data_IF_674355003110
#
_entry.id   IF_674355003110
#
_cell.length_a   1.000
_cell.length_b   1.000
_cell.length_c   1.000
_cell.angle_alpha   90.00
_cell.angle_beta   90.00
_cell.angle_gamma   90.00
#
_symmetry.space_group_name_H-M   'P 1'
#
loop_
_entity.id
_entity.type
_entity.pdbx_description
1 polymer ?
#
# COMPACT_ATOMS: atom_id res chain seq x y z
N UNK A 1 34.60 30.77 -36.46
CA UNK A 1 32.63 30.92 -35.79
C UNK A 1 32.86 29.41 -34.90
N UNK A 2 32.77 29.18 -33.67
CA UNK A 2 32.61 28.13 -32.96
C UNK A 2 31.46 28.06 -32.21
N UNK A 3 30.11 26.96 -33.03
CA UNK A 3 29.07 26.57 -32.61
C UNK A 3 29.44 25.65 -30.69
N UNK A 4 29.43 26.35 -29.89
CA UNK A 4 29.13 25.24 -28.57
C UNK A 4 28.01 25.00 -28.70
N UNK A 5 27.52 23.80 -29.10
CA UNK A 5 26.72 23.01 -29.03
C UNK A 5 26.30 22.18 -27.26
N UNK A 6 25.68 22.88 -26.46
CA UNK A 6 25.15 22.67 -25.09
C UNK A 6 24.74 21.70 -24.83
N UNK A 7 25.31 20.38 -24.03
CA UNK A 7 24.29 19.25 -24.41
C UNK A 7 22.89 18.96 -23.41
N UNK A 8 21.95 19.00 -23.99
CA UNK A 8 20.87 18.75 -24.13
C UNK A 8 20.43 17.86 -22.71
N UNK A 9 20.54 18.15 -21.74
CA UNK A 9 20.33 17.29 -20.37
C UNK A 9 18.95 16.87 -20.94
N UNK A 10 18.77 15.76 -21.83
CA UNK A 10 17.62 14.65 -21.35
C UNK A 10 17.71 14.57 -20.04
N UNK A 11 16.68 15.30 -19.12
CA UNK A 11 15.91 14.36 -17.46
C UNK A 11 15.80 13.14 -18.16
N UNK A 12 16.36 12.61 -17.40
CA UNK A 12 15.97 11.04 -17.58
C UNK A 12 14.62 10.86 -16.94
N UNK A 13 13.94 10.41 -17.95
CA UNK A 13 12.23 10.27 -17.68
C UNK A 13 11.96 9.15 -15.96
N UNK A 14 11.74 10.16 -14.96
CA UNK A 14 11.80 9.19 -13.63
C UNK A 14 10.63 8.29 -13.77
N UNK A 15 10.97 7.25 -14.14
CA UNK A 15 9.94 5.91 -14.08
C UNK A 15 9.08 5.65 -13.35
N UNK A 16 7.83 5.59 -13.45
CA UNK A 16 6.46 6.18 -12.71
C UNK A 16 6.06 4.22 -12.18
N UNK A 17 6.20 4.36 -10.90
CA UNK A 17 5.56 3.44 -10.34
C UNK A 17 3.91 2.91 -10.20
N UNK A 18 3.99 1.71 -10.71
CA UNK A 18 2.46 1.40 -10.23
C UNK A 18 2.43 0.04 -8.93
N UNK A 19 2.13 0.06 -8.11
CA UNK A 19 1.97 -0.47 -7.20
C UNK A 19 0.25 -0.99 -6.53
N UNK A 20 0.41 -2.17 -6.76
CA UNK A 20 -1.24 -3.21 -6.66
C UNK A 20 -1.50 -3.07 -5.73
N UNK A 21 -2.72 -2.54 -4.94
CA UNK A 21 -2.42 -2.51 -3.45
C UNK A 21 -3.78 -3.73 -3.37
N UNK A 22 -3.10 -4.56 -2.04
CA UNK A 22 -3.21 -5.26 -2.16
C UNK A 22 -3.48 -6.92 -3.02
N UNK A 23 -2.63 -6.55 -4.28
CA UNK A 23 -2.95 -7.28 -5.04
C UNK A 23 -3.65 -6.34 -6.41
N UNK A 24 -3.98 -7.25 -7.07
CA UNK A 24 -4.57 -6.58 -8.50
C UNK A 24 -6.76 -7.08 -7.57
N UNK A 25 -6.77 -6.19 -6.73
CA UNK A 25 -7.42 -6.34 -5.64
C UNK A 25 -9.07 -5.66 -6.61
N UNK A 26 -9.04 -5.51 -7.44
CA UNK A 26 -10.38 -5.41 -8.02
C UNK A 26 -11.09 -6.33 -8.95
N UNK A 27 -10.03 -7.38 -8.88
CA UNK A 27 -10.79 -8.44 -9.64
C UNK A 27 -10.54 -9.71 -8.52
N UNK A 28 -9.71 -9.55 -7.57
CA UNK A 28 -10.05 -11.25 -6.88
C UNK A 28 -10.26 -10.64 -5.41
N UNK A 29 -10.24 -10.89 -4.53
CA UNK A 29 -9.93 -10.63 -3.30
C UNK A 29 -9.04 -10.41 -2.56
N UNK A 30 -8.66 -9.20 -1.80
CA UNK A 30 -7.53 -8.28 -1.40
C UNK A 30 -6.76 -9.49 -0.75
N UNK A 31 -5.13 -9.16 -0.65
CA UNK A 31 -4.17 -10.06 -0.07
C UNK A 31 -4.54 -11.33 -0.22
N UNK A 32 -4.90 -12.06 -1.05
CA UNK A 32 -4.88 -13.18 -1.61
C UNK A 32 -3.62 -13.72 -2.34
N UNK A 33 -2.84 -14.97 -2.51
CA UNK A 33 -1.72 -15.52 -3.50
C UNK A 33 -2.30 -15.26 -4.60
N UNK A 34 -3.54 -16.05 -5.09
CA UNK A 34 -3.80 -15.20 -6.28
C UNK A 34 -4.30 -14.33 -7.04
N UNK A 35 -4.45 -12.88 -6.31
CA UNK A 35 -4.28 -11.18 -6.61
C UNK A 35 -3.28 -11.08 -6.96
N UNK A 36 -2.12 -11.50 -5.61
CA UNK A 36 -0.75 -11.32 -5.78
C UNK A 36 -0.05 -11.70 -7.24
N UNK A 37 -0.84 -13.41 -7.64
CA UNK A 37 0.05 -13.59 -8.81
C UNK A 37 -1.11 -12.69 -10.13
N UNK A 38 -2.28 -12.36 -10.21
CA UNK A 38 -2.82 -11.90 -11.28
C UNK A 38 -1.83 -10.07 -11.68
N UNK A 39 -1.43 -9.45 -10.34
CA UNK A 39 -0.62 -8.27 -10.00
C UNK A 39 0.53 -8.69 -10.85
N UNK A 40 1.06 -9.73 -10.91
CA UNK A 40 2.34 -9.79 -11.49
C UNK A 40 1.95 -10.30 -13.28
N UNK A 41 1.46 -11.03 -13.36
CA UNK A 41 0.98 -11.04 -14.75
C UNK A 41 0.10 -9.69 -15.18
N UNK A 42 -0.16 -8.83 -14.59
CA UNK A 42 -0.49 -7.28 -15.04
C UNK A 42 0.84 -6.57 -14.95
N UNK A 43 1.88 -6.85 -15.07
CA UNK A 43 2.99 -6.17 -14.91
C UNK A 43 3.18 -5.01 -13.78
N UNK A 44 2.78 -4.85 -12.65
CA UNK A 44 2.47 -3.87 -11.32
C UNK A 44 4.06 -4.14 -11.23
N UNK A 45 4.87 -3.17 -10.57
CA UNK A 45 6.37 -2.69 -10.38
C UNK A 45 6.31 -3.51 -8.90
N UNK A 46 5.28 -2.71 -7.98
CA UNK A 46 5.45 -3.49 -6.82
C UNK A 46 3.93 -4.68 -6.18
N UNK A 47 4.01 -4.95 -5.63
CA UNK A 47 2.81 -5.67 -4.77
C UNK A 47 2.62 -5.05 -3.11
N UNK A 48 1.39 -4.11 -3.24
CA UNK A 48 1.60 -3.47 -2.04
C UNK A 48 0.53 -4.70 -1.31
N UNK A 49 0.70 -4.58 0.28
CA UNK A 49 0.62 -5.53 1.20
C UNK A 49 0.33 -5.24 2.45
N UNK A 50 -0.60 -5.47 3.21
CA UNK A 50 -1.01 -5.00 5.17
C UNK A 50 -0.14 -6.20 5.48
N UNK A 51 0.62 -6.07 6.74
CA UNK A 51 0.75 -6.71 8.04
C UNK A 51 0.42 -7.04 9.40
N UNK A 52 -0.56 -7.89 9.91
CA UNK A 52 -0.26 -7.78 11.13
C UNK A 52 -0.12 -8.85 11.76
N UNK A 53 0.07 -8.80 12.89
CA UNK A 53 0.41 -10.48 13.74
C UNK A 53 -0.44 -11.26 14.57
N UNK A 54 -0.50 -12.84 14.20
CA UNK A 54 -0.89 -13.52 15.20
C UNK A 54 -0.40 -13.70 16.60
N UNK A 55 -1.27 -14.46 17.80
CA UNK A 55 -1.05 -14.77 18.96
C UNK A 55 0.56 -15.47 18.98
N UNK A 56 0.95 -16.44 17.91
CA UNK A 56 2.12 -17.46 18.31
C UNK A 56 2.88 -16.15 17.40
N UNK A 57 3.40 -14.95 16.85
CA UNK A 57 3.73 -13.93 16.57
C UNK A 57 4.11 -14.31 14.80
N UNK A 58 2.98 -14.66 14.20
CA UNK A 58 3.28 -14.89 12.60
C UNK A 58 2.65 -13.61 12.18
N UNK A 59 3.48 -13.06 11.06
CA UNK A 59 3.07 -12.34 10.17
C UNK A 59 1.67 -12.57 8.95
N UNK A 60 0.97 -12.49 9.44
CA UNK A 60 -0.21 -12.59 8.24
C UNK A 60 -0.23 -11.60 7.09
N UNK A 61 -0.77 -11.78 5.91
CA UNK A 61 -1.19 -10.69 5.04
C UNK A 61 -2.90 -10.39 5.19
N UNK A 62 -3.27 -9.19 5.58
CA UNK A 62 -4.28 -9.01 5.87
C UNK A 62 -4.40 -7.50 6.40
N UNK A 63 -5.83 -6.42 6.00
CA UNK A 63 -6.17 -5.37 5.91
C UNK A 63 -6.15 -4.34 7.47
N UNK A 64 -6.91 -5.36 7.88
CA UNK A 64 -7.76 -5.21 9.10
C UNK A 64 -7.12 -6.18 10.66
N UNK A 65 -7.19 -5.49 11.82
CA UNK A 65 -6.64 -6.38 12.94
C UNK A 65 -7.83 -7.03 13.37
N UNK A 66 -8.92 -7.01 12.51
CA UNK A 66 -9.96 -8.11 12.65
C UNK A 66 -10.04 -9.10 11.78
N UNK A 67 -10.58 -10.50 11.44
CA UNK A 67 -10.60 -10.96 10.74
C UNK A 67 -11.85 -10.90 9.83
N UNK A 68 -12.81 -10.36 10.52
CA UNK A 68 -14.05 -10.07 10.23
C UNK A 68 -14.55 -9.99 8.85
N UNK A 69 -14.01 -8.72 8.09
CA UNK A 69 -14.61 -8.25 7.13
C UNK A 69 -14.68 -8.95 5.54
N UNK A 70 -12.83 -9.95 5.67
CA UNK A 70 -12.52 -10.55 4.76
C UNK A 70 -12.50 -11.85 4.60
N UNK A 71 -12.90 -12.42 5.77
CA UNK A 71 -13.09 -13.75 6.34
C UNK A 71 -14.49 -14.58 6.95
N UNK A 72 -14.29 -15.50 6.82
CA UNK A 72 -15.84 -16.89 7.36
C UNK A 72 -15.66 -17.46 8.97
N UNK A 73 -14.66 -16.08 9.60
CA UNK A 73 -14.20 -16.48 10.75
C UNK A 73 -15.44 -16.80 11.72
N UNK A 74 -16.66 -16.07 12.19
CA UNK A 74 -17.61 -16.39 12.37
C UNK A 74 -18.70 -17.30 12.34
N UNK A 75 -18.28 -18.26 11.37
CA UNK A 75 -18.63 -19.76 10.73
C UNK A 75 -18.02 -20.67 11.30
N UNK A 76 -16.43 -20.71 11.38
CA UNK A 76 -15.35 -21.79 11.64
C UNK A 76 -15.41 -21.32 13.11
N UNK A 77 -15.07 -20.43 13.76
CA UNK A 77 -14.93 -20.47 15.34
C UNK A 77 -16.41 -19.61 15.66
N UNK A 78 -17.76 -19.92 15.99
CA UNK A 78 -18.90 -19.19 16.71
C UNK A 78 -18.13 -18.89 17.90
N UNK A 79 -19.00 -17.89 18.33
CA UNK A 79 -18.74 -17.65 19.98
C UNK A 79 -17.26 -17.17 20.34
N UNK A 80 -16.60 -17.17 19.59
CA UNK A 80 -15.04 -16.86 20.18
C UNK A 80 -14.70 -15.24 20.02
N UNK A 81 -15.62 -14.58 19.07
CA UNK A 81 -15.57 -13.01 19.49
C UNK A 81 -15.61 -12.45 20.74
N UNK A 82 -14.61 -11.48 20.81
CA UNK A 82 -14.48 -10.34 21.64
C UNK A 82 -15.74 -9.52 22.06
N UNK A 83 -15.35 -8.57 22.94
CA UNK A 83 -16.76 -7.60 23.13
C UNK A 83 -16.86 -7.50 21.79
N UNK A 84 -17.93 -6.74 21.05
CA UNK A 84 -18.74 -6.09 20.20
C UNK A 84 -18.35 -7.03 18.61
N UNK A 85 -18.60 -8.44 18.98
CA UNK A 85 -18.19 -9.26 17.87
C UNK A 85 -17.50 -9.49 17.19
N UNK A 86 -15.73 -8.69 17.22
CA UNK A 86 -14.62 -8.18 16.54
C UNK A 86 -13.35 -9.92 16.98
N UNK A 87 -12.82 -10.72 15.71
CA UNK A 87 -12.62 -11.45 15.80
C UNK A 87 -10.87 -10.77 15.42
N UNK A 88 -10.23 -10.56 16.69
CA UNK A 88 -8.71 -10.11 16.66
C UNK A 88 -7.64 -10.84 16.18
N UNK A 89 -6.89 -10.47 15.82
CA UNK A 89 -5.64 -11.69 14.74
C UNK A 89 -4.91 -12.34 16.15
N UNK A 90 -4.40 -11.37 16.63
CA UNK A 90 -3.90 -11.45 17.91
C UNK A 90 -4.04 -12.35 18.90
N UNK A 91 -5.46 -12.53 19.05
CA UNK A 91 -6.35 -13.84 19.77
C UNK A 91 -6.49 -15.11 19.21
N UNK A 92 -6.02 -15.60 17.50
CA UNK A 92 -5.53 -16.23 16.96
C UNK A 92 -4.40 -17.22 16.49
N UNK A 93 -3.75 -18.04 16.63
CA UNK A 93 -2.57 -18.73 16.18
C UNK A 93 -2.60 -18.44 14.76
N UNK A 94 -1.36 -18.72 14.08
CA UNK A 94 -1.74 -19.26 12.65
C UNK A 94 -1.97 -20.44 12.11
N UNK A 95 -2.18 -21.22 12.92
CA UNK A 95 -3.04 -22.53 13.08
C UNK A 95 -4.34 -22.54 12.53
N UNK A 96 -4.72 -21.65 13.35
CA UNK A 96 -6.09 -21.70 13.28
C UNK A 96 -6.62 -20.79 12.55
N UNK A 97 -5.69 -19.46 11.84
CA UNK A 97 -6.25 -18.69 10.56
C UNK A 97 -6.11 -19.20 9.44
N UNK A 98 -5.39 -20.39 9.53
CA UNK A 98 -4.91 -21.51 8.08
C UNK A 98 -6.61 -22.56 8.10
N UNK A 99 -7.14 -22.54 8.82
CA UNK A 99 -8.53 -23.14 8.63
C UNK A 99 -9.87 -22.04 8.05
N UNK A 100 -9.59 -20.43 8.04
CA UNK A 100 -10.05 -19.24 7.41
C UNK A 100 -10.17 -19.62 5.41
N UNK A 101 -11.45 -19.18 5.49
CA UNK A 101 -11.25 -19.25 4.08
C UNK A 101 -11.90 -17.60 4.01
N UNK A 102 -11.03 -16.82 3.11
CA UNK A 102 -11.51 -15.26 2.08
C UNK A 102 -12.68 -15.54 1.27
N UNK A 103 -13.06 -14.41 1.45
CA UNK A 103 -13.88 -13.82 0.50
C UNK A 103 -14.08 -12.74 0.13
N UNK A 104 -14.67 -11.48 -0.53
CA UNK A 104 -14.49 -10.20 -1.10
C UNK A 104 -14.55 -9.08 0.22
N UNK A 105 -14.00 -8.46 0.66
CA UNK A 105 -14.25 -7.15 1.48
C UNK A 105 -15.73 -6.67 1.99
N UNK A 106 -16.31 -7.60 2.44
CA UNK A 106 -17.65 -6.96 3.74
C UNK A 106 -17.52 -5.33 3.88
N UNK A 107 -18.80 -4.87 3.24
CA UNK A 107 -19.22 -3.60 3.94
C UNK A 107 -19.34 -3.47 5.40
N UNK A 108 -19.20 -2.08 5.91
CA UNK A 108 -19.23 -1.75 7.15
C UNK A 108 -20.65 -2.39 8.48
N UNK A 109 -21.62 -2.81 7.51
CA UNK A 109 -22.64 -3.57 8.17
C UNK A 109 -22.56 -4.91 8.03
N UNK A 110 -21.62 -5.69 7.41
CA UNK A 110 -21.75 -7.11 7.15
C UNK A 110 -22.19 -7.88 6.52
N UNK A 111 -23.45 -6.97 5.56
CA UNK A 111 -24.23 -7.31 5.15
C UNK A 111 -24.34 -8.00 3.39
N UNK A 112 -22.90 -7.60 2.95
CA UNK A 112 -22.54 -8.08 1.37
C UNK A 112 -20.94 -6.91 1.10
N UNK A 113 -21.01 -6.90 0.18
CA UNK A 113 -19.40 -6.59 -0.48
C UNK A 113 -19.86 -5.17 -0.42
N UNK A 114 -18.33 -4.58 0.16
CA UNK A 114 -17.64 -2.95 0.11
C UNK A 114 -18.07 -2.47 -1.20
N UNK A 115 -17.70 -3.13 -2.19
CA UNK A 115 -17.88 -3.17 -3.86
C UNK A 115 -18.48 -3.80 -4.67
N UNK A 116 -19.56 -3.01 -5.04
CA UNK A 116 -20.37 -4.14 -5.44
C UNK A 116 -19.72 -4.06 -7.29
N UNK A 117 -19.64 -5.42 -8.21
CA UNK A 117 -19.47 -5.65 -9.33
C UNK A 117 -17.51 -6.46 -9.22
N UNK A 118 -17.18 -6.83 -7.90
CA UNK A 118 -16.04 -6.89 -7.70
C UNK A 118 -16.18 -8.79 -7.40
N UNK A 119 -15.41 -9.10 -7.49
CA UNK A 119 -15.36 -10.79 -7.12
C UNK A 119 -16.15 -11.40 -6.68
N UNK A 120 -16.87 -12.75 -6.70
CA UNK A 120 -18.33 -12.80 -6.32
C UNK A 120 -18.07 -13.00 -4.49
N UNK A 121 -18.72 -11.96 -3.64
CA UNK A 121 -18.91 -11.88 -2.57
C UNK A 121 -19.05 -13.81 -1.62
N UNK A 122 -20.10 -14.18 -1.99
CA UNK A 122 -20.02 -15.96 -1.20
C UNK A 122 -19.13 -16.64 -1.82
N UNK A 123 -17.91 -16.20 -2.40
CA UNK A 123 -17.00 -17.03 -2.51
C UNK A 123 -16.11 -17.19 -1.56
N UNK A 124 -16.08 -18.71 -1.21
CA UNK A 124 -14.60 -18.99 0.07
C UNK A 124 -13.47 -19.95 -0.81
N UNK A 125 -13.03 -19.34 -2.15
CA UNK A 125 -12.07 -20.00 -2.59
C UNK A 125 -10.62 -20.19 -1.86
N UNK A 126 -10.34 -18.41 -1.14
CA UNK A 126 -9.13 -18.23 -1.00
C UNK A 126 -8.41 -18.77 0.37
N UNK A 127 -7.28 -18.51 0.92
CA UNK A 127 -6.72 -18.95 1.82
C UNK A 127 -6.08 -17.12 2.55
N UNK A 128 -5.77 -17.46 4.16
CA UNK A 128 -5.57 -16.28 4.58
C UNK A 128 -3.79 -16.60 4.29
N UNK A 129 -2.94 -15.37 3.40
CA UNK A 129 -1.34 -15.94 3.31
C UNK A 129 -0.93 -15.43 4.26
N UNK A 130 0.61 -15.97 4.92
CA UNK A 130 1.25 -15.17 5.82
C UNK A 130 2.42 -14.58 4.85
N UNK A 131 3.25 -13.53 5.29
CA UNK A 131 4.30 -12.60 4.66
C UNK A 131 5.27 -13.42 4.11
N UNK A 132 5.85 -14.45 4.60
CA UNK A 132 7.11 -15.72 3.78
C UNK A 132 6.22 -16.20 2.82
N UNK A 133 5.12 -16.31 2.75
CA UNK A 133 4.35 -17.60 1.58
C UNK A 133 4.80 -16.44 0.15
N UNK A 134 4.02 -14.92 0.19
CA UNK A 134 3.92 -14.01 -0.10
C UNK A 134 5.74 -13.85 -1.20
N UNK A 135 6.41 -13.70 -0.06
CA UNK A 135 7.79 -13.83 0.12
C UNK A 135 8.65 -14.89 -1.33
N UNK A 136 8.16 -16.22 -0.79
CA UNK A 136 8.59 -16.76 -1.83
C UNK A 136 7.84 -16.94 -2.93
N UNK A 137 6.87 -17.01 -3.35
CA UNK A 137 5.87 -16.76 -4.23
C UNK A 137 6.75 -15.74 -5.26
N UNK A 138 7.33 -14.20 -4.85
CA UNK A 138 7.75 -13.16 -5.53
C UNK A 138 8.91 -13.95 -6.18
N UNK A 139 10.19 -14.62 -5.00
CA UNK A 139 10.97 -14.80 -5.15
C UNK A 139 11.08 -16.06 -6.56
N UNK A 140 10.10 -16.99 -6.00
CA UNK A 140 9.50 -17.70 -7.36
C UNK A 140 9.33 -17.33 -8.67
N UNK A 141 8.80 -16.18 -8.75
CA UNK A 141 8.26 -15.44 -10.22
C UNK A 141 10.06 -14.87 -10.81
N UNK A 142 10.53 -14.41 -10.06
CA UNK A 142 12.05 -13.58 -10.01
C UNK A 142 13.00 -15.38 -11.26
N UNK A 143 12.49 -15.96 -10.33
CA UNK A 143 13.55 -17.35 -10.73
C UNK A 143 13.36 -17.86 -11.92
N UNK A 144 11.57 -17.99 -12.07
CA UNK A 144 10.85 -18.51 -12.90
C UNK A 144 10.37 -17.77 -14.38
N UNK A 145 10.28 -16.26 -14.26
CA UNK A 145 10.16 -15.44 -15.28
C UNK A 145 11.10 -13.90 -15.27
N UNK A 146 12.30 -14.35 -14.78
CA UNK A 146 13.27 -13.24 -14.58
C UNK A 146 12.75 -11.94 -14.73
N UNK A 147 11.41 -11.99 -14.14
CA UNK A 147 11.34 -10.29 -13.81
C UNK A 147 11.09 -10.44 -11.92
N UNK A 148 11.43 -9.32 -11.39
CA UNK A 148 11.51 -8.86 -10.22
C UNK A 148 10.27 -8.00 -9.68
N UNK A 149 9.03 -8.19 -8.66
CA UNK A 149 8.07 -7.60 -8.75
C UNK A 149 8.57 -7.04 -7.28
N UNK A 150 8.47 -5.92 -7.17
CA UNK A 150 8.74 -5.23 -5.43
C UNK A 150 7.99 -5.69 -4.57
N UNK A 151 8.56 -5.28 -3.20
CA UNK A 151 7.13 -5.69 -1.82
C UNK A 151 6.38 -4.25 -1.44
N UNK A 152 5.92 -3.61 -1.27
CA UNK A 152 4.93 -2.46 -0.75
C UNK A 152 4.86 -2.90 0.70
N UNK A 153 5.22 -3.04 1.93
CA UNK A 153 4.59 -3.65 3.00
C UNK A 153 4.18 -2.43 4.03
N UNK A 154 3.07 -2.68 4.59
CA UNK A 154 2.67 -1.72 5.29
C UNK A 154 1.89 -2.57 7.09
N UNK A 155 2.89 -2.09 7.65
CA UNK A 155 2.60 -2.37 8.92
C UNK A 155 1.39 -1.87 9.78
N UNK A 156 0.47 -2.21 9.82
CA UNK A 156 -0.41 -2.07 10.38
C UNK A 156 -0.92 -2.31 12.11
N UNK A 157 -1.31 -1.17 12.79
CA UNK A 157 -1.79 -0.92 14.12
C UNK A 157 -0.91 -1.52 15.20
N UNK A 158 0.46 -1.02 15.17
CA UNK A 158 1.82 -1.43 15.92
C UNK A 158 0.94 -0.86 17.58
N UNK A 159 0.81 -0.21 17.77
CA UNK A 159 0.25 0.58 18.92
C UNK A 159 -0.63 -0.64 19.85
N UNK A 160 -1.15 -0.92 19.08
CA UNK A 160 -2.49 -2.00 19.06
C UNK A 160 -1.76 -3.32 19.48
N UNK A 161 -0.87 -3.82 18.60
CA UNK A 161 -0.03 -5.04 19.02
C UNK A 161 0.76 -5.24 19.76
N UNK A 162 1.56 -3.93 20.21
CA UNK A 162 2.10 -3.42 21.37
C UNK A 162 1.13 -3.87 22.77
N UNK A 163 -0.08 -3.38 23.08
CA UNK A 163 -1.07 -4.36 24.16
C UNK A 163 -0.83 -5.27 23.69
N UNK A 164 -0.32 -6.47 22.94
CA UNK A 164 -0.31 -8.15 23.62
C UNK A 164 0.99 -8.40 23.10
N UNK A 165 2.06 -7.61 23.65
CA UNK A 165 3.39 -7.81 23.75
C UNK A 165 4.21 -7.80 22.39
N UNK A 166 3.25 -7.66 21.29
CA UNK A 166 3.57 -8.00 20.13
C UNK A 166 4.62 -6.88 19.38
N UNK A 167 5.82 -7.46 18.03
CA UNK A 167 6.21 -6.09 17.48
C UNK A 167 6.58 -6.64 16.18
N UNK A 168 5.51 -6.15 15.47
CA UNK A 168 5.27 -6.55 13.80
C UNK A 168 6.36 -6.07 13.45
N UNK A 169 7.15 -4.87 13.51
CA UNK A 169 7.83 -4.02 12.61
C UNK A 169 9.40 -4.74 13.15
N UNK A 170 10.06 -5.28 14.48
CA UNK A 170 11.12 -6.07 14.34
C UNK A 170 11.26 -7.76 13.87
N UNK A 171 9.56 -7.80 13.90
CA UNK A 171 9.28 -9.35 12.67
C UNK A 171 9.32 -9.40 11.22
N UNK A 172 8.96 -7.90 11.10
CA UNK A 172 9.09 -8.05 9.76
C UNK A 172 10.47 -7.83 9.24
N UNK A 173 11.50 -6.84 9.85
CA UNK A 173 12.67 -6.93 9.92
C UNK A 173 13.60 -8.25 9.59
N UNK A 174 13.33 -8.99 10.66
CA UNK A 174 13.91 -10.61 10.89
C UNK A 174 13.90 -10.78 10.14
N UNK A 175 12.20 -10.74 9.47
CA UNK A 175 11.74 -11.98 8.06
C UNK A 175 12.66 -11.41 7.15
N UNK A 176 12.73 -9.93 6.63
CA UNK A 176 13.43 -9.61 5.52
C UNK A 176 14.76 -9.71 5.30
N UNK A 177 15.67 -9.81 6.37
CA UNK A 177 16.81 -9.86 6.61
C UNK A 177 16.75 -11.38 6.22
N UNK A 178 16.35 -12.53 6.62
CA UNK A 178 16.31 -13.90 6.40
C UNK A 178 16.34 -14.00 4.69
N UNK A 179 15.59 -13.62 4.00
CA UNK A 179 15.60 -13.47 2.46
C UNK A 179 16.15 -12.14 1.80
N UNK A 180 17.48 -11.82 2.51
CA UNK A 180 18.62 -10.94 2.15
C UNK A 180 18.17 -9.48 1.69
N UNK A 181 16.76 -9.34 2.21
CA UNK A 181 16.36 -7.88 1.86
C UNK A 181 16.52 -6.50 3.04
N UNK A 182 17.66 -6.20 2.57
CA UNK A 182 18.37 -5.32 3.62
C UNK A 182 18.67 -3.70 3.14
N UNK A 183 18.99 -4.01 2.27
CA UNK A 183 19.47 -2.11 1.78
C UNK A 183 18.60 -1.20 0.75
N UNK A 184 18.58 0.16 0.54
CA UNK A 184 17.83 0.90 0.19
C UNK A 184 17.92 0.23 -1.79
N UNK A 185 18.64 0.05 -1.91
CA UNK A 185 18.72 -0.81 -3.16
C UNK A 185 17.64 -1.96 -3.80
N UNK A 186 17.06 -2.35 -2.60
CA UNK A 186 16.18 -3.55 -2.54
C UNK A 186 14.98 -3.43 -2.92
N UNK A 187 14.54 -4.35 -3.57
CA UNK A 187 12.73 -3.68 -4.09
C UNK A 187 11.68 -4.05 -3.03
N UNK A 188 12.41 -3.58 -1.88
CA UNK A 188 11.23 -2.96 -0.98
C UNK A 188 11.00 -1.78 -0.07
N UNK A 189 9.79 -1.48 -0.57
CA UNK A 189 9.18 -0.48 0.22
C UNK A 189 8.78 -1.27 1.78
N UNK A 190 8.95 -0.26 2.60
CA UNK A 190 7.73 -0.23 4.14
C UNK A 190 7.21 0.85 4.57
N UNK A 191 6.04 0.65 5.10
CA UNK A 191 5.16 2.14 5.17
C UNK A 191 4.16 2.10 6.50
N UNK A 192 4.42 2.64 7.12
CA UNK A 192 3.05 2.77 7.87
C UNK A 192 1.96 4.36 8.42
N UNK A 193 1.29 4.39 8.51
CA UNK A 193 0.39 5.37 9.25
C UNK A 193 1.08 6.12 10.59
N UNK A 194 1.53 5.12 11.46
CA UNK A 194 2.19 5.21 12.72
C UNK A 194 3.93 5.96 12.35
N UNK A 195 4.24 7.05 12.70
CA UNK A 195 5.08 7.73 12.59
C UNK A 195 6.42 7.15 13.20
N UNK A 196 6.07 6.95 14.92
CA UNK A 196 6.64 6.08 15.56
C UNK A 196 7.77 4.92 15.16
N UNK A 197 6.59 4.17 14.57
CA UNK A 197 6.79 3.07 14.16
C UNK A 197 8.38 3.36 12.85
N UNK A 198 8.33 4.24 11.73
CA UNK A 198 8.91 4.09 11.28
C UNK A 198 10.10 5.09 11.70
N UNK A 199 10.08 5.60 12.37
CA UNK A 199 10.83 6.75 13.26
C UNK A 199 12.17 5.54 14.06
N UNK A 200 11.30 4.87 14.59
CA UNK A 200 12.10 3.71 15.53
C UNK A 200 12.84 2.31 14.47
N UNK A 201 12.26 1.92 13.36
CA UNK A 201 12.94 1.45 12.54
C UNK A 201 14.31 2.19 11.82
N UNK A 202 14.03 3.17 11.43
CA UNK A 202 15.41 3.99 10.99
C UNK A 202 16.03 4.49 12.20
N UNK A 203 15.89 4.77 13.30
CA UNK A 203 16.75 5.58 14.46
C UNK A 203 17.39 4.31 15.11
N UNK A 204 16.09 3.43 15.81
CA UNK A 204 17.03 2.27 16.88
C UNK A 204 17.45 1.01 15.93
N UNK A 205 16.61 0.55 14.48
CA UNK A 205 16.78 -0.96 14.10
C UNK A 205 17.78 -0.70 13.05
N UNK A 206 17.81 0.93 12.68
CA UNK A 206 19.32 1.65 11.95
C UNK A 206 18.94 0.80 9.97
N UNK A 207 17.70 0.52 9.80
CA UNK A 207 17.52 0.01 8.71
C UNK A 207 17.63 0.71 7.61
N UNK A 208 18.06 0.15 6.57
CA UNK A 208 18.14 1.42 4.98
C UNK A 208 17.28 0.52 3.83
N UNK A 209 16.44 0.01 4.47
CA UNK A 209 15.33 -0.20 3.62
C UNK A 209 14.49 1.11 3.01
N UNK A 210 13.46 1.39 2.33
CA UNK A 210 13.02 2.21 1.89
C UNK A 210 11.51 2.58 3.37
N UNK A 211 11.50 3.81 3.39
CA UNK A 211 10.71 3.66 3.93
C UNK A 211 9.52 4.30 4.02
N UNK A 212 8.08 4.68 3.69
CA UNK A 212 7.40 5.74 3.42
C UNK A 212 6.55 6.16 4.51
N UNK A 213 6.14 7.30 4.58
CA UNK A 213 5.17 7.56 6.07
C UNK A 213 3.79 7.97 4.92
N UNK A 214 2.72 6.89 5.41
CA UNK A 214 1.24 7.15 5.33
C UNK A 214 0.81 8.63 5.65
N UNK A 215 -0.10 9.38 4.77
CA UNK A 215 -0.79 10.84 5.27
C UNK A 215 -2.00 10.46 5.41
N UNK A 216 -3.14 10.46 6.20
CA UNK A 216 -4.31 10.03 6.75
C UNK A 216 -4.76 11.24 7.09
N UNK A 217 -6.62 10.94 7.20
CA UNK A 217 -6.71 12.46 8.14
C UNK A 217 -6.51 12.02 9.64
N UNK A 218 -6.37 13.28 10.21
CA UNK A 218 -6.41 12.88 12.14
C UNK A 218 -8.07 12.63 12.75
N UNK A 219 -8.76 12.63 11.92
CA UNK A 219 -10.19 12.10 12.09
C UNK A 219 -10.64 10.65 12.03
N UNK A 220 -9.56 10.19 10.98
CA UNK A 220 -9.75 8.61 10.97
C UNK A 220 -8.95 7.55 12.45
N UNK A 221 -8.25 8.22 13.25
CA UNK A 221 -7.78 7.45 14.13
C UNK A 221 -6.80 6.50 14.03
N UNK A 222 -6.41 6.54 12.69
CA UNK A 222 -5.14 5.33 12.57
C UNK A 222 -3.88 4.81 13.10
N UNK A 223 -3.24 6.28 13.81
CA UNK A 223 -2.44 6.00 15.19
C UNK A 223 -2.58 7.80 15.31
N UNK A 224 -1.55 7.64 16.38
CA UNK A 224 -1.28 8.93 17.28
C UNK A 224 -0.43 10.03 16.51
N UNK A 225 -0.46 9.87 15.06
CA UNK A 225 0.59 10.77 14.70
C UNK A 225 -0.24 11.91 14.06
N UNK A 226 0.07 13.20 13.90
CA UNK A 226 -0.69 14.04 13.31
C UNK A 226 -0.42 14.49 12.09
N UNK A 227 -1.14 14.23 11.19
CA UNK A 227 -1.04 13.87 9.47
C UNK A 227 -1.46 15.55 9.50
N UNK A 228 -2.24 16.31 9.92
CA UNK A 228 -2.29 17.72 9.60
C UNK A 228 -0.64 18.31 9.89
N UNK A 229 0.01 18.33 10.97
CA UNK A 229 1.21 18.68 11.09
C UNK A 229 2.09 18.36 10.14
N UNK A 230 2.26 16.96 9.77
CA UNK A 230 3.13 16.15 8.45
C UNK A 230 2.50 16.74 6.86
N UNK A 231 1.39 17.17 6.61
CA UNK A 231 1.19 18.25 5.59
C UNK A 231 1.96 19.42 5.68
N UNK A 232 2.35 19.71 6.34
CA UNK A 232 3.08 21.26 6.60
C UNK A 232 4.50 21.24 6.10
N UNK A 233 4.97 22.11 5.65
CA UNK A 233 6.66 22.03 5.03
C UNK A 233 7.40 21.58 6.61
N UNK A 234 7.22 22.15 7.82
CA UNK A 234 7.96 21.85 8.67
C UNK A 234 7.66 20.35 9.11
N UNK A 235 6.71 20.05 9.27
CA UNK A 235 6.43 18.31 8.89
C UNK A 235 7.16 17.49 7.73
N UNK A 236 6.90 17.56 6.75
CA UNK A 236 7.89 17.15 5.32
C UNK A 236 9.50 17.27 5.82
N UNK A 237 10.05 18.02 6.21
CA UNK A 237 11.35 18.07 6.50
C UNK A 237 11.46 17.03 7.69
N UNK A 238 10.63 16.97 8.48
CA UNK A 238 10.85 16.17 9.49
C UNK A 238 10.86 14.71 8.61
N UNK A 239 9.19 14.31 8.10
CA UNK A 239 9.64 12.77 7.43
C UNK A 239 10.42 12.55 6.46
N UNK A 240 11.55 13.62 6.07
CA UNK A 240 12.98 13.48 5.48
C UNK A 240 13.86 13.08 5.83
N UNK A 241 13.89 12.97 7.61
CA UNK A 241 14.58 12.81 8.47
C UNK A 241 14.81 11.20 9.27
N UNK A 242 13.34 10.61 8.07
CA UNK A 242 13.49 9.34 8.95
C UNK A 242 12.73 8.26 7.78
N UNK A 243 12.30 8.94 6.39
CA UNK A 243 11.24 8.07 5.60
C UNK A 243 12.07 8.81 4.19
N UNK A 244 11.85 7.82 3.06
CA UNK A 244 12.20 8.32 1.75
C UNK A 244 10.97 8.62 1.13
N UNK A 245 10.31 8.73 1.42
CA UNK A 245 8.60 9.07 0.25
C UNK A 245 7.60 9.43 1.22
N UNK A 246 6.72 9.85 1.17
CA UNK A 246 5.17 9.61 1.48
C UNK A 246 3.95 9.63 0.82
N UNK A 247 2.93 8.72 1.52
CA UNK A 247 1.73 8.49 0.83
C UNK A 247 0.69 8.97 1.17
N UNK A 248 0.54 10.19 0.43
CA UNK A 248 -0.57 10.96 0.80
C UNK A 248 -1.98 10.56 0.12
N UNK A 249 -3.46 10.37 0.86
CA UNK A 249 -4.54 10.19 0.18
C UNK A 249 -4.79 11.06 -0.86
N UNK A 250 -5.20 10.54 -2.50
CA UNK A 250 -5.31 10.99 -3.29
C UNK A 250 -6.23 12.46 -2.93
N UNK A 251 -6.89 12.66 -2.20
CA UNK A 251 -7.76 13.83 -1.73
C UNK A 251 -7.21 14.97 -1.13
N UNK A 252 -5.92 14.42 -0.66
CA UNK A 252 -4.67 15.64 0.09
C UNK A 252 -3.92 16.21 -1.39
N UNK A 253 -4.03 15.97 -2.44
CA UNK A 253 -2.75 15.81 -3.39
C UNK A 253 -3.90 16.88 -4.44
N UNK A 254 -5.37 16.22 -4.92
CA UNK A 254 -5.95 16.82 -4.96
C UNK A 254 -7.56 17.38 -4.66
N UNK A 255 -8.04 18.60 -4.00
CA UNK A 255 -9.27 18.90 -3.76
C UNK A 255 -10.43 18.77 -4.33
N UNK A 256 -10.34 18.91 -5.42
CA UNK A 256 -11.28 18.99 -6.26
C UNK A 256 -11.11 20.07 -7.39
N UNK A 257 -12.56 20.76 -7.94
CA UNK A 257 -12.51 21.88 -8.76
C UNK A 257 -12.78 22.67 -8.38
N UNK A 258 -12.09 24.27 -8.96
CA UNK A 258 -13.19 25.25 -8.60
C UNK A 258 -14.02 25.55 -9.70
N UNK A 259 -14.36 26.75 -9.49
CA UNK A 259 -15.82 27.48 -10.17
C UNK A 259 -15.75 27.37 -11.53
N UNK A 260 -13.89 27.78 -12.02
CA UNK A 260 -13.82 27.56 -13.77
C UNK A 260 -13.60 26.69 -13.79
N UNK A 261 -13.97 25.47 -13.29
CA UNK A 261 -13.60 24.18 -13.91
C UNK A 261 -11.76 23.33 -13.14
N UNK A 262 -10.94 24.53 -12.92
CA UNK A 262 -9.39 24.05 -13.08
C UNK A 262 -9.49 23.22 -11.35
N UNK A 263 -8.45 22.30 -11.61
CA UNK A 263 -8.27 21.36 -10.44
C UNK A 263 -7.22 22.26 -9.08
N UNK A 264 -8.25 22.22 -7.88
CA UNK A 264 -7.53 22.84 -6.62
C UNK A 264 -6.32 21.43 -6.26
N UNK A 265 -4.85 22.30 -6.39
CA UNK A 265 -3.80 21.66 -5.79
C UNK A 265 -3.10 22.11 -4.86
N UNK A 266 -3.09 21.20 -3.61
CA UNK A 266 -2.32 21.30 -2.78
C UNK A 266 -1.06 21.85 -2.05
N UNK A 267 -0.35 21.43 -3.31
CA UNK A 267 1.20 21.82 -3.18
C UNK A 267 1.58 20.71 -2.83
N UNK A 268 1.38 19.77 -2.08
CA UNK A 268 2.03 18.98 -1.04
C UNK A 268 3.05 18.16 -1.94
N UNK A 269 2.97 18.09 -3.47
CA UNK A 269 3.74 16.85 -3.98
C UNK A 269 4.81 17.35 -4.09
N UNK A 270 4.78 19.06 -4.46
CA UNK A 270 6.00 20.01 -5.18
C UNK A 270 6.77 20.14 -3.54
N UNK A 271 6.17 19.92 -2.51
CA UNK A 271 6.67 20.51 -1.10
C UNK A 271 7.45 19.45 -0.86
N UNK A 272 7.20 18.23 -0.74
CA UNK A 272 7.85 16.86 -0.48
C UNK A 272 8.99 16.39 -1.53
N UNK A 273 8.89 16.84 -2.96
CA UNK A 273 10.21 16.58 -3.92
C UNK A 273 11.24 17.82 -3.53
N UNK A 274 10.69 18.78 -3.05
CA UNK A 274 11.63 20.10 -2.27
C UNK A 274 12.76 19.24 -1.53
N UNK A 275 12.37 18.13 -0.80
CA UNK A 275 13.19 17.87 0.49
C UNK A 275 13.89 16.45 0.30
N UNK A 276 13.64 15.82 -1.48
CA UNK A 276 14.27 14.70 -2.01
C UNK A 276 13.05 13.54 -1.65
N UNK A 277 11.28 13.91 -1.10
CA UNK A 277 10.70 12.87 -1.08
C UNK A 277 9.94 12.27 -2.11
N UNK A 278 10.07 11.06 -2.30
CA UNK A 278 8.93 10.36 -3.37
C UNK A 278 7.60 10.14 -2.69
N UNK A 279 6.63 10.42 -3.61
CA UNK A 279 5.17 11.24 -3.19
C UNK A 279 4.16 9.92 -4.38
N UNK A 280 4.07 8.45 -3.53
CA UNK A 280 3.01 7.71 -4.16
C UNK A 280 1.86 7.82 -3.15
N UNK A 281 0.36 8.71 -3.45
CA UNK A 281 -1.00 8.65 -3.36
C UNK A 281 -1.79 7.40 -3.81
N UNK A 282 -2.51 7.23 -2.43
CA UNK A 282 -3.42 6.12 -2.67
C UNK A 282 -4.65 6.85 -2.19
N UNK A 283 -6.25 6.02 -2.56
CA UNK A 283 -6.14 4.81 -3.45
C UNK A 283 -6.52 4.92 -5.02
N UNK A 284 -6.37 4.76 -5.70
CA UNK A 284 -6.70 4.95 -7.17
C UNK A 284 -7.63 3.86 -7.65
N UNK A 285 -8.84 4.20 -8.20
CA UNK A 285 -9.54 2.85 -8.20
C UNK A 285 -10.93 3.38 -9.41
N UNK A 286 -11.05 2.24 -10.34
CA UNK A 286 -12.07 2.33 -11.59
C UNK A 286 -13.03 2.64 -10.71
N UNK A 287 -13.66 1.72 -10.26
CA UNK A 287 -14.83 2.08 -9.50
C UNK A 287 -15.19 2.61 -8.39
N UNK A 288 -14.62 3.61 -8.10
CA UNK A 288 -15.18 5.07 -7.33
C UNK A 288 -13.97 5.79 -7.84
N UNK A 289 -14.17 7.21 -8.69
CA UNK A 289 -13.69 7.83 -8.84
C UNK A 289 -14.02 9.06 -8.49
N UNK A 290 -13.07 10.16 -8.02
CA UNK A 290 -13.29 11.12 -7.74
C UNK A 290 -14.51 12.27 -8.73
N UNK A 291 -14.75 13.49 -7.90
CA UNK A 291 -16.00 14.08 -8.65
C UNK A 291 -14.94 15.00 -9.75
N UNK A 292 -13.76 15.11 -9.58
CA UNK A 292 -12.43 15.88 -10.80
C UNK A 292 -12.00 14.73 -11.93
N UNK A 293 -12.56 13.60 -11.89
CA UNK A 293 -11.84 12.47 -12.65
C UNK A 293 -12.83 12.30 -13.60
N UNK A 294 -13.66 12.19 -14.97
CA UNK A 294 -14.77 11.50 -15.34
C UNK A 294 -14.34 9.88 -15.80
N UNK A 295 -12.80 9.88 -16.00
CA UNK A 295 -12.49 8.18 -16.57
C UNK A 295 -11.46 8.05 -15.13
N UNK A 296 -10.92 6.48 -15.27
CA UNK A 296 -9.76 6.20 -14.56
C UNK A 296 -8.69 6.73 -15.55
N UNK A 297 -8.47 7.09 -16.90
CA UNK A 297 -7.45 7.78 -17.44
C UNK A 297 -7.26 9.26 -16.98
N UNK A 298 -8.40 9.68 -16.74
CA UNK A 298 -8.20 11.19 -16.37
C UNK A 298 -7.63 11.54 -15.12
N UNK A 299 -7.63 10.30 -14.44
CA UNK A 299 -6.90 10.39 -12.90
C UNK A 299 -6.08 9.89 -13.44
N UNK A 300 -5.39 9.08 -13.69
CA UNK A 300 -3.93 9.06 -14.08
C UNK A 300 -3.38 9.92 -14.86
N UNK A 301 -3.78 10.93 -15.73
CA UNK A 301 -3.38 11.59 -16.24
C UNK A 301 -2.79 12.82 -15.17
N UNK A 302 -4.29 13.38 -14.89
CA UNK A 302 -3.81 14.56 -12.97
C UNK A 302 -2.57 13.72 -12.41
N UNK A 303 -2.81 13.10 -12.24
CA UNK A 303 -1.35 12.34 -11.19
C UNK A 303 -0.46 12.42 -11.49
N UNK A 304 -0.15 11.74 -13.09
CA UNK A 304 1.03 11.29 -13.43
C UNK A 304 1.70 12.85 -14.05
N UNK A 305 0.92 13.03 -14.82
CA UNK A 305 1.37 14.53 -16.22
C UNK A 305 1.10 15.74 -15.43
N UNK A 306 0.30 15.86 -14.84
CA UNK A 306 0.40 17.35 -13.92
C UNK A 306 0.61 17.27 -12.86
N UNK A 307 0.36 16.64 -12.07
CA UNK A 307 0.69 16.63 -10.45
C UNK A 307 2.35 16.26 -10.05
N UNK A 308 2.83 15.00 -11.43
CA UNK A 308 3.83 14.32 -11.57
C UNK A 308 4.52 13.72 -9.99
N UNK A 309 3.31 12.58 -9.86
CA UNK A 309 3.51 12.16 -8.81
C UNK A 309 4.49 10.93 -9.07
N UNK A 310 5.54 10.33 -7.95
CA UNK A 310 6.82 9.17 -8.49
C UNK A 310 6.16 7.53 -8.67
N UNK A 311 4.88 7.47 -8.18
CA UNK A 311 4.21 6.51 -8.53
C UNK A 311 2.38 6.38 -7.92
N UNK A 312 1.86 5.65 -8.15
CA UNK A 312 0.43 5.67 -7.44
C UNK A 312 0.22 3.95 -7.08
N UNK A 313 -0.93 4.29 -5.94
CA UNK A 313 -1.59 2.70 -5.35
C UNK A 313 -2.75 2.57 -6.04
N UNK A 314 -2.99 1.33 -6.74
CA UNK A 314 -4.23 0.85 -7.14
C UNK A 314 -4.81 -0.20 -7.42
N UNK A 315 -6.06 -0.57 -7.17
CA UNK A 315 -6.67 -1.79 -7.06
C UNK A 315 -6.69 -2.06 -8.33
N UNK A 316 -6.49 -1.80 -9.68
CA UNK A 316 -6.56 -1.72 -10.89
C UNK A 316 -4.80 -1.54 -11.68
N UNK A 317 -3.97 -2.42 -11.47
CA UNK A 317 -2.76 -2.38 -12.11
C UNK A 317 -2.86 -2.29 -13.79
N UNK A 318 -3.22 -3.21 -13.89
CA UNK A 318 -3.73 -3.40 -15.64
C UNK A 318 -3.87 -2.70 -16.53
N UNK A 319 -4.52 -1.72 -15.80
CA UNK A 319 -5.45 -0.53 -16.11
C UNK A 319 -4.50 1.18 -16.32
N UNK A 320 -3.46 0.88 -15.01
CA UNK A 320 -2.37 2.02 -14.71
C UNK A 320 -1.66 1.58 -15.66
N UNK A 321 -0.69 0.09 -15.83
CA UNK A 321 0.35 0.03 -16.71
C UNK A 321 0.20 0.24 -17.96
N UNK A 322 -0.98 -0.16 -18.57
CA UNK A 322 -1.15 -0.13 -19.80
C UNK A 322 -1.20 1.37 -20.37
N UNK A 323 -1.96 2.67 -19.49
CA UNK A 323 -1.80 3.87 -19.90
C UNK A 323 0.10 4.76 -19.53
N UNK A 324 0.61 4.06 -18.91
CA UNK A 324 1.65 4.12 -19.29
C UNK A 324 2.54 3.39 -20.40
N UNK A 325 2.17 2.40 -20.69
CA UNK A 325 2.47 2.09 -21.89
C UNK A 325 2.54 2.67 -23.48
N UNK A 326 0.92 2.95 -23.19
CA UNK A 326 0.63 4.70 -24.35
C UNK A 326 1.07 5.40 -24.15
N UNK A 327 1.49 5.91 -23.23
CA UNK A 327 2.06 7.32 -23.08
C UNK A 327 3.79 7.11 -23.25
N UNK A 328 4.45 6.56 -23.37
CA UNK A 328 5.51 6.41 -23.61
C UNK A 328 5.98 5.74 -24.97
N UNK A 329 5.10 5.69 -25.86
CA UNK A 329 5.10 5.67 -27.35
C UNK A 329 4.53 7.22 -27.70
N UNK A 330 4.56 8.24 -27.27
CA UNK A 330 4.10 9.47 -27.91
C UNK A 330 5.68 10.50 -27.50
#
# INVERSE_FOLDING_TARGET
>A
MIYLTLPYNTLATQEKLIIAHRGASGYLPEHTLESAVLAFAMKADFLELDVVMTRDEQLIVMHDLTLNATTNVDKIFPGRSGTNGKYLTMEFSLAEVKKLRVHERSNKRGSGPAFEGRFPYESLLFEVPTLEEILQLVNGFKQSHGRVMGLYIEIKGAEIHRQYNLDPAKKLLAILERYDYREASDPIWIQSFDAEVLKTMRQKHKTRLKLLQLIGENRWGLSATDFDYLKTKVGLNEVAGYADGIGPWMNQVVTGKNISGDLKLTGIVTMAHHFNLKVHPYTMRVDRLPDYAETFEDLLHIFFNLVQVDGIITDYPDRAVKFLEKTADH
#
